data_IF_508763670988
#
_entry.id   IF_508763670988
#
_cell.length_a   1.000
_cell.length_b   1.000
_cell.length_c   1.000
_cell.angle_alpha   90.00
_cell.angle_beta   90.00
_cell.angle_gamma   90.00
#
_symmetry.space_group_name_H-M   'P 1'
#
loop_
_entity.id
_entity.type
_entity.pdbx_description
1 polymer ?
#
# COMPACT_ATOMS: atom_id res chain seq x y z
N UNK A 1 6.06 26.42 25.10
CA UNK A 1 7.51 25.67 26.11
C UNK A 1 8.38 24.22 25.93
N UNK A 2 7.35 23.97 24.76
CA UNK A 2 7.73 22.59 24.11
C UNK A 2 8.54 22.61 23.39
N UNK A 3 9.40 23.69 22.61
CA UNK A 3 10.28 23.76 21.69
C UNK A 3 11.46 24.13 22.13
N UNK A 4 11.59 24.43 23.88
CA UNK A 4 12.93 24.73 24.75
C UNK A 4 13.57 23.70 24.99
N UNK A 5 11.94 23.07 25.84
CA UNK A 5 12.74 21.26 26.42
C UNK A 5 12.99 20.09 25.70
N UNK A 6 12.51 20.15 23.75
CA UNK A 6 13.03 19.29 22.89
C UNK A 6 14.71 20.40 22.91
N UNK A 7 15.06 21.56 22.51
CA UNK A 7 16.25 21.67 22.36
C UNK A 7 17.11 21.46 23.49
N UNK A 8 16.77 21.39 25.21
CA UNK A 8 17.43 21.06 25.65
C UNK A 8 17.77 19.51 26.07
N UNK A 9 17.15 18.95 25.50
CA UNK A 9 17.06 17.45 24.89
C UNK A 9 18.34 17.35 24.14
N UNK A 10 18.79 18.29 22.93
CA UNK A 10 19.62 17.78 21.79
C UNK A 10 18.89 17.50 20.63
N UNK A 11 17.51 17.54 20.59
CA UNK A 11 16.88 16.93 19.66
C UNK A 11 16.83 17.65 18.14
N UNK A 12 17.71 18.22 17.25
CA UNK A 12 17.00 19.20 16.03
C UNK A 12 15.82 18.34 15.70
N UNK A 13 15.49 19.81 15.11
CA UNK A 13 14.42 19.83 13.49
C UNK A 13 14.63 18.37 12.73
N UNK A 14 15.76 18.00 12.34
CA UNK A 14 16.38 17.13 11.85
C UNK A 14 15.79 15.82 11.68
N UNK A 15 16.37 15.38 12.97
CA UNK A 15 16.20 13.90 13.91
C UNK A 15 14.80 14.01 13.48
N UNK A 16 13.71 15.20 14.27
CA UNK A 16 12.26 14.46 14.33
C UNK A 16 11.97 14.66 12.62
N UNK A 17 12.69 14.77 11.65
CA UNK A 17 11.95 14.92 10.32
C UNK A 17 12.32 13.37 9.95
N UNK A 18 13.43 13.08 9.95
CA UNK A 18 14.18 11.80 10.04
C UNK A 18 13.42 11.15 10.56
N UNK A 19 12.88 10.65 12.07
CA UNK A 19 12.37 9.79 12.60
C UNK A 19 11.21 9.52 12.03
N UNK A 20 10.33 10.52 11.66
CA UNK A 20 8.94 10.73 11.16
C UNK A 20 8.80 10.22 9.54
N UNK A 21 10.14 10.35 9.12
CA UNK A 21 10.42 9.91 7.52
C UNK A 21 10.20 8.03 7.59
N UNK A 22 10.96 8.23 8.71
CA UNK A 22 10.78 6.60 9.12
C UNK A 22 9.65 5.52 9.64
N UNK A 23 9.32 6.28 10.13
CA UNK A 23 7.87 5.88 10.61
C UNK A 23 6.66 5.98 9.64
N UNK A 24 7.04 6.90 9.20
CA UNK A 24 5.99 7.07 7.68
C UNK A 24 5.77 6.43 7.16
N UNK A 25 7.02 6.02 6.84
CA UNK A 25 7.25 5.06 5.31
C UNK A 25 7.11 5.92 4.35
N UNK A 26 6.78 4.66 2.64
CA UNK A 26 6.60 5.50 1.47
C UNK A 26 4.99 5.86 1.09
N UNK A 27 4.34 5.04 2.15
CA UNK A 27 2.78 5.44 2.35
C UNK A 27 1.98 6.25 2.11
N UNK A 28 2.04 6.95 1.14
CA UNK A 28 1.38 8.01 1.35
C UNK A 28 -0.74 8.17 1.86
N UNK A 29 -0.80 8.26 3.21
CA UNK A 29 -1.73 8.30 3.87
C UNK A 29 -2.75 9.33 2.98
N UNK A 30 -3.68 8.72 2.14
CA UNK A 30 -4.74 9.52 1.31
C UNK A 30 -6.39 9.81 2.08
N UNK A 31 -5.69 8.79 3.08
CA UNK A 31 -7.62 8.50 3.44
C UNK A 31 -7.45 8.38 5.53
N UNK A 32 -8.41 9.75 5.76
CA UNK A 32 -8.48 9.45 7.35
C UNK A 32 -8.46 8.53 8.11
N UNK A 33 -8.84 7.10 7.85
CA UNK A 33 -9.03 6.26 8.40
C UNK A 33 -8.99 4.53 7.78
N UNK A 34 -7.56 4.27 7.92
CA UNK A 34 -6.88 3.26 6.64
C UNK A 34 -7.65 1.99 7.59
N UNK A 35 -7.66 2.21 8.49
CA UNK A 35 -7.57 0.88 9.44
C UNK A 35 -9.28 -0.17 9.54
N UNK A 36 -10.33 1.37 9.75
CA UNK A 36 -11.39 0.09 8.68
C UNK A 36 -11.40 -0.42 7.48
N UNK A 37 -10.71 0.11 6.66
CA UNK A 37 -11.01 -0.30 5.15
C UNK A 37 -9.91 -1.64 5.31
N UNK A 38 -9.05 -1.72 5.50
CA UNK A 38 -8.26 -2.93 6.33
C UNK A 38 -8.98 -4.18 6.48
N UNK A 39 -9.53 -3.75 7.45
CA UNK A 39 -10.36 -4.95 8.43
C UNK A 39 -11.46 -5.28 7.21
N UNK A 40 -12.46 -4.47 6.57
CA UNK A 40 -13.26 -4.40 5.27
C UNK A 40 -13.19 -5.62 4.68
N UNK A 41 -11.49 -5.70 4.08
CA UNK A 41 -10.98 -6.17 3.21
C UNK A 41 -10.40 -7.38 3.69
N UNK A 42 -10.51 -7.88 4.72
CA UNK A 42 -10.09 -9.11 5.58
C UNK A 42 -11.54 -9.88 5.52
N UNK A 43 -12.00 -9.17 5.72
CA UNK A 43 -13.54 -9.85 6.42
C UNK A 43 -14.26 -10.29 5.19
N UNK A 44 -14.46 -9.26 4.24
CA UNK A 44 -15.33 -9.56 2.78
C UNK A 44 -14.47 -10.04 1.49
N UNK A 45 -13.07 -10.00 1.67
CA UNK A 45 -12.27 -10.08 0.80
C UNK A 45 -11.57 -11.66 0.60
N UNK A 46 -10.90 -11.86 -0.27
CA UNK A 46 -9.58 -13.10 -0.24
C UNK A 46 -8.16 -12.01 -1.26
N UNK A 47 -7.55 -11.87 -0.64
CA UNK A 47 -6.45 -11.66 -1.68
C UNK A 47 -5.40 -12.76 -2.44
N UNK A 48 -6.34 -12.70 -3.40
CA UNK A 48 -5.45 -13.78 -4.44
C UNK A 48 -3.89 -13.58 -5.15
N UNK A 49 -2.93 -12.25 -5.05
CA UNK A 49 -1.96 -12.04 -4.98
C UNK A 49 -1.15 -12.72 -3.75
N UNK A 50 -1.60 -12.70 -2.68
CA UNK A 50 -1.03 -13.60 -1.32
C UNK A 50 -1.30 -14.91 -1.56
N UNK A 51 -2.39 -15.05 -2.23
CA UNK A 51 -2.42 -16.55 -2.40
C UNK A 51 -1.85 -16.98 -3.72
N UNK A 52 -1.05 -16.50 -4.85
CA UNK A 52 -0.66 -16.92 -6.08
C UNK A 52 0.80 -17.12 -5.06
N UNK A 53 1.02 -16.17 -4.23
CA UNK A 53 3.02 -16.05 -3.70
C UNK A 53 3.07 -17.70 -3.38
N UNK A 54 1.61 -17.86 -2.20
CA UNK A 54 1.97 -18.69 -1.10
C UNK A 54 2.17 -20.36 -2.47
N UNK A 55 1.91 -19.81 -3.81
CA UNK A 55 1.59 -21.59 -4.74
C UNK A 55 0.36 -21.92 -4.49
N UNK A 56 -0.16 -21.27 -3.90
CA UNK A 56 -2.07 -22.22 -3.38
C UNK A 56 -2.61 -22.35 -4.62
N UNK A 57 -2.56 -21.19 -5.92
CA UNK A 57 -3.52 -20.89 -6.87
C UNK A 57 -2.83 -22.11 -8.74
N UNK A 58 -3.46 -23.04 -8.71
CA UNK A 58 -3.10 -23.66 -9.97
C UNK A 58 -3.03 -22.63 -10.66
N UNK A 59 -2.16 -22.97 -11.97
CA UNK A 59 -1.82 -22.69 -13.23
C UNK A 59 -2.78 -22.49 -14.16
N UNK A 60 -3.52 -21.31 -14.62
CA UNK A 60 -4.33 -20.78 -15.92
C UNK A 60 -3.84 -21.39 -17.07
N UNK A 61 -4.39 -22.79 -17.54
CA UNK A 61 -4.17 -23.00 -18.49
C UNK A 61 -4.91 -22.61 -20.04
N UNK A 62 -5.05 -21.80 -21.01
CA UNK A 62 -5.36 -21.49 -22.16
C UNK A 62 -6.24 -19.95 -22.16
N UNK A 63 -5.29 -19.26 -21.23
CA UNK A 63 -5.98 -17.87 -21.19
C UNK A 63 -5.21 -16.52 -21.16
N UNK A 64 -4.52 -17.17 -21.80
CA UNK A 64 -3.24 -15.93 -22.24
C UNK A 64 -3.38 -14.91 -22.82
N UNK A 65 -4.86 -14.88 -24.01
CA UNK A 65 -4.89 -13.50 -24.06
C UNK A 65 -5.52 -12.77 -23.75
N UNK A 66 -6.80 -13.42 -23.02
CA UNK A 66 -7.61 -12.44 -21.72
C UNK A 66 -6.84 -12.46 -21.03
N UNK A 67 -5.79 -12.86 -20.15
CA UNK A 67 -4.67 -12.03 -19.10
C UNK A 67 -4.45 -11.12 -19.71
N UNK A 68 -3.90 -11.18 -21.06
CA UNK A 68 -2.89 -10.56 -21.61
C UNK A 68 -3.92 -9.01 -21.95
N UNK A 69 -4.96 -9.27 -22.36
CA UNK A 69 -6.08 -8.30 -22.79
C UNK A 69 -6.24 -7.37 -21.35
N UNK A 70 -6.76 -7.98 -19.97
CA UNK A 70 -6.76 -7.25 -19.01
C UNK A 70 -5.56 -6.74 -18.28
N UNK A 71 -4.53 -7.18 -17.85
CA UNK A 71 -2.96 -6.27 -18.20
C UNK A 71 -3.15 -5.07 -19.17
N UNK A 72 -3.20 -4.91 -20.41
CA UNK A 72 -3.09 -4.09 -21.04
C UNK A 72 -4.33 -2.91 -20.92
N UNK A 73 -5.05 -3.12 -20.80
CA UNK A 73 -6.42 -2.23 -20.15
C UNK A 73 -6.19 -1.63 -18.52
N UNK A 74 -5.68 -2.65 -17.45
CA UNK A 74 -5.60 -1.90 -16.23
C UNK A 74 -4.14 -1.26 -16.12
N UNK A 75 -3.01 -1.27 -17.82
CA UNK A 75 -2.25 -0.46 -17.45
C UNK A 75 -2.23 0.70 -17.87
N UNK A 76 -3.37 1.50 -18.91
CA UNK A 76 -3.94 2.58 -19.77
C UNK A 76 -3.78 3.83 -18.92
N UNK A 77 -3.22 4.87 -18.90
CA UNK A 77 -3.83 6.07 -17.93
C UNK A 77 -4.83 6.48 -17.79
N UNK A 78 -6.17 5.84 -19.31
CA UNK A 78 -7.69 6.32 -18.69
C UNK A 78 -8.17 4.91 -19.17
N UNK A 79 -9.47 5.00 -18.95
CA UNK A 79 -10.30 3.94 -19.04
C UNK A 79 -9.52 2.38 -18.84
N UNK A 80 -9.17 2.37 -17.50
CA UNK A 80 -8.19 1.34 -17.12
C UNK A 80 -9.02 0.39 -16.06
N UNK A 81 -10.72 0.31 -16.19
CA UNK A 81 -11.35 -0.67 -15.80
C UNK A 81 -11.41 -2.03 -16.36
N UNK A 82 -11.00 -2.67 -16.62
CA UNK A 82 -11.45 -3.83 -17.93
C UNK A 82 -12.88 -4.46 -17.60
#
# INVERSE_FOLDING_TARGET
DIGKLLRSMGIKKDDIYKALVDVRGTQRVTDQNPEQKYQALERYSRDLTALAKRGSLDPVIGRDEEIRRVIQVLSRRTKNNP
#
